data_IF_270379273272
#
_entry.id   IF_270379273272
#
_cell.length_a   1.000
_cell.length_b   1.000
_cell.length_c   1.000
_cell.angle_alpha   90.00
_cell.angle_beta   90.00
_cell.angle_gamma   90.00
#
_symmetry.space_group_name_H-M   'P 1'
#
loop_
_entity.id
_entity.type
_entity.pdbx_description
1 polymer ?
#
# COMPACT_ATOMS: atom_id res chain seq x y z
N UNK A 1 45.09 3.74 -1.39
CA UNK A 1 44.02 3.61 -1.78
C UNK A 1 43.05 3.18 -0.63
N UNK A 2 41.97 3.93 -0.39
CA UNK A 2 41.19 3.40 0.74
C UNK A 2 40.35 2.93 -0.25
N UNK A 3 40.44 1.67 -0.05
CA UNK A 3 38.94 0.75 -0.89
C UNK A 3 37.90 1.18 0.28
N UNK A 4 37.02 2.45 -0.43
CA UNK A 4 35.86 2.00 -0.41
C UNK A 4 35.00 1.18 -0.07
N UNK A 5 34.90 0.56 0.64
CA UNK A 5 33.16 -0.87 0.82
C UNK A 5 32.41 0.17 -0.14
N UNK A 6 32.14 -0.47 -1.37
CA UNK A 6 30.48 -0.39 -1.63
C UNK A 6 29.71 -0.83 -0.96
N UNK A 7 28.56 0.24 -0.91
CA UNK A 7 27.29 0.39 0.33
C UNK A 7 26.53 -0.76 -0.37
N UNK A 8 25.83 -1.63 0.32
CA UNK A 8 25.10 -2.39 -0.58
C UNK A 8 24.06 -2.02 -1.38
N UNK A 9 23.39 -1.08 -1.37
CA UNK A 9 22.63 -0.42 -1.96
C UNK A 9 23.65 0.03 -3.29
N UNK A 10 24.84 0.85 -3.65
CA UNK A 10 25.50 1.03 -4.57
C UNK A 10 26.09 -0.30 -5.37
N UNK A 11 25.91 -1.84 -4.63
CA UNK A 11 25.91 -2.94 -5.15
C UNK A 11 24.74 -3.17 -5.68
N UNK A 12 23.56 -3.25 -5.18
CA UNK A 12 22.23 -3.22 -5.77
C UNK A 12 22.25 -2.59 -7.07
N UNK A 13 22.19 -1.40 -7.08
CA UNK A 13 22.43 -0.44 -7.67
C UNK A 13 23.01 -0.72 -9.02
N UNK A 14 24.17 -0.77 -9.35
CA UNK A 14 24.49 -1.88 -10.09
C UNK A 14 24.53 -2.75 -10.83
N UNK A 15 24.54 -3.73 -9.99
CA UNK A 15 23.55 -4.54 -9.80
C UNK A 15 22.11 -4.70 -11.37
N UNK A 16 21.42 -3.85 -10.81
CA UNK A 16 19.72 -3.44 -11.40
C UNK A 16 20.22 -2.73 -12.60
N UNK A 17 20.61 -1.83 -13.12
CA UNK A 17 21.29 -1.29 -13.66
C UNK A 17 21.68 -1.76 -15.03
N UNK A 18 22.54 -3.11 -14.46
CA UNK A 18 23.32 -4.37 -15.55
C UNK A 18 21.92 -4.98 -16.75
N UNK A 19 21.02 -5.83 -15.43
CA UNK A 19 19.42 -6.35 -15.31
C UNK A 19 18.94 -5.15 -16.77
N UNK A 20 18.44 -4.13 -16.14
CA UNK A 20 17.70 -3.06 -17.34
C UNK A 20 18.60 -2.93 -18.58
N UNK A 21 19.48 -3.01 -19.03
CA UNK A 21 20.42 -2.61 -19.83
C UNK A 21 20.07 -3.98 -20.84
N UNK A 22 19.96 -5.21 -19.98
CA UNK A 22 19.94 -6.61 -20.71
C UNK A 22 18.84 -6.71 -21.66
N UNK A 23 17.69 -6.09 -21.07
CA UNK A 23 16.40 -6.19 -21.09
C UNK A 23 15.83 -4.98 -21.95
N UNK A 24 16.44 -4.50 -21.99
CA UNK A 24 16.16 -2.87 -22.65
C UNK A 24 15.11 -3.61 -24.21
N UNK A 25 15.44 -4.40 -25.02
CA UNK A 25 14.93 -4.85 -26.52
C UNK A 25 13.76 -5.69 -25.86
N UNK A 26 12.88 -5.94 -24.55
CA UNK A 26 12.55 -7.42 -24.49
C UNK A 26 10.99 -6.39 -25.36
N UNK A 27 9.89 -7.35 -25.71
CA UNK A 27 8.62 -6.61 -26.57
C UNK A 27 7.57 -6.35 -24.81
N UNK A 28 6.98 -5.03 -24.86
CA UNK A 28 6.18 -4.58 -23.84
C UNK A 28 5.07 -5.65 -23.89
N UNK A 29 5.04 -6.41 -22.63
CA UNK A 29 3.65 -6.98 -22.57
C UNK A 29 2.39 -6.66 -22.89
N UNK A 30 1.49 -7.48 -22.99
CA UNK A 30 -0.23 -6.73 -23.27
C UNK A 30 -0.87 -7.35 -22.00
N UNK A 31 -1.40 -6.16 -20.53
CA UNK A 31 -1.77 -7.05 -19.81
C UNK A 31 -3.32 -7.55 -19.62
N UNK A 32 -3.69 -7.49 -21.06
CA UNK A 32 -5.13 -7.27 -21.37
C UNK A 32 -5.00 -9.15 -22.14
N UNK A 33 -3.84 -9.81 -22.19
CA UNK A 33 -3.77 -10.94 -22.75
C UNK A 33 -3.14 -12.07 -21.59
N UNK A 34 -3.84 -13.45 -21.39
CA UNK A 34 -4.18 -13.98 -20.08
C UNK A 34 -2.35 -14.34 -20.00
N UNK A 35 -1.90 -14.74 -21.22
CA UNK A 35 -0.43 -15.58 -20.74
C UNK A 35 0.97 -13.69 -20.66
N UNK A 36 0.19 -12.49 -20.80
CA UNK A 36 0.93 -11.91 -20.22
C UNK A 36 0.99 -11.63 -18.99
N UNK A 37 -0.59 -11.71 -18.61
CA UNK A 37 -0.88 -11.41 -17.40
C UNK A 37 -0.21 -12.68 -16.13
N UNK A 38 -0.20 -13.72 -16.47
CA UNK A 38 0.73 -14.61 -16.18
C UNK A 38 2.13 -14.33 -15.63
N UNK A 39 2.97 -14.17 -16.61
CA UNK A 39 4.23 -13.32 -16.68
C UNK A 39 4.30 -12.54 -15.79
N UNK A 40 3.35 -11.46 -15.84
CA UNK A 40 3.59 -10.22 -14.74
C UNK A 40 3.15 -10.38 -13.54
N UNK A 41 2.58 -11.69 -13.52
CA UNK A 41 1.94 -12.03 -11.65
C UNK A 41 3.35 -13.12 -11.55
N UNK A 42 4.16 -13.79 -12.17
CA UNK A 42 5.01 -14.59 -11.52
C UNK A 42 5.97 -13.87 -11.65
N UNK A 43 6.17 -12.62 -11.94
CA UNK A 43 7.60 -11.80 -11.72
C UNK A 43 7.38 -10.91 -10.72
N UNK A 44 5.95 -10.34 -10.41
CA UNK A 44 5.87 -9.50 -9.05
C UNK A 44 5.77 -10.48 -8.11
N UNK A 45 5.46 -11.95 -8.18
CA UNK A 45 5.81 -12.90 -7.09
C UNK A 45 7.45 -12.41 -6.64
N UNK A 46 8.02 -13.27 -7.70
CA UNK A 46 9.20 -13.47 -7.67
C UNK A 46 10.26 -12.24 -7.04
N UNK A 47 10.26 -11.26 -7.65
CA UNK A 47 10.93 -10.11 -7.40
C UNK A 47 10.08 -9.37 -5.76
N UNK A 48 9.49 -10.18 -5.28
CA UNK A 48 8.87 -9.92 -3.75
C UNK A 48 9.42 -11.12 -2.88
N UNK A 49 9.88 -12.06 -3.40
CA UNK A 49 10.25 -13.34 -2.59
C UNK A 49 8.48 -13.64 -2.26
N UNK A 50 7.53 -13.09 -2.92
CA UNK A 50 6.36 -13.70 -2.05
C UNK A 50 5.76 -15.14 -2.57
N UNK A 51 5.24 -16.00 -1.38
CA UNK A 51 4.90 -17.33 -1.35
C UNK A 51 3.76 -17.36 -0.27
N UNK A 52 2.83 -18.11 -1.08
CA UNK A 52 1.63 -17.83 -0.61
C UNK A 52 1.64 -19.17 1.06
N UNK A 53 2.84 -20.03 0.97
CA UNK A 53 2.70 -20.66 2.20
C UNK A 53 3.52 -19.78 3.20
N UNK A 54 3.87 -18.47 3.07
CA UNK A 54 4.84 -18.01 3.97
C UNK A 54 3.59 -16.52 4.17
N UNK A 55 2.49 -16.92 3.93
CA UNK A 55 1.14 -15.10 4.60
C UNK A 55 1.60 -15.83 5.97
N UNK A 56 1.38 -15.18 6.77
CA UNK A 56 0.78 -15.29 8.23
C UNK A 56 -0.37 -15.46 8.53
N UNK A 57 -1.15 -16.43 9.54
CA UNK A 57 -2.21 -16.14 10.07
C UNK A 57 -1.82 -15.15 11.39
N UNK A 58 -3.23 -14.18 11.00
CA UNK A 58 -3.37 -13.33 12.14
C UNK A 58 -4.18 -13.39 13.11
N UNK A 59 -3.24 -13.11 14.23
CA UNK A 59 -3.83 -13.65 15.80
C UNK A 59 -4.00 -11.85 16.22
N UNK A 60 -5.32 -11.79 16.61
CA UNK A 60 -5.48 -10.57 17.44
C UNK A 60 -5.42 -10.72 19.03
N UNK A 61 -4.28 -9.71 20.02
CA UNK A 61 -4.12 -9.80 21.10
C UNK A 61 -4.66 -8.83 21.95
N UNK A 62 -4.75 -7.63 21.94
CA UNK A 62 -4.97 -6.82 22.63
C UNK A 62 -5.54 -5.37 21.67
N UNK A 63 -6.61 -4.90 22.35
CA UNK A 63 -6.87 -3.25 22.09
C UNK A 63 -7.93 -2.50 22.98
N UNK A 64 -7.53 -1.03 22.80
CA UNK A 64 -8.45 -0.11 23.87
C UNK A 64 -9.72 0.61 22.21
N UNK A 65 -10.19 0.69 23.11
CA UNK A 65 -11.46 1.91 21.91
C UNK A 65 -12.01 3.02 22.34
N UNK A 66 -11.56 3.88 21.50
CA UNK A 66 -12.01 5.32 21.76
C UNK A 66 -13.48 5.91 21.11
N UNK A 67 -14.19 6.14 21.70
CA UNK A 67 -15.77 6.66 20.97
C UNK A 67 -15.48 8.24 20.46
N UNK A 68 -15.84 8.33 19.70
CA UNK A 68 -16.18 9.48 18.70
C UNK A 68 -17.67 9.75 17.96
N UNK A 69 -18.17 10.86 17.60
CA UNK A 69 -19.06 11.23 17.17
C UNK A 69 -19.47 10.39 16.16
N UNK A 70 -20.37 10.12 15.94
CA UNK A 70 -20.81 8.76 14.50
C UNK A 70 -20.11 7.27 14.24
N UNK A 71 -19.17 7.31 15.24
CA UNK A 71 -18.11 6.41 14.93
C UNK A 71 -17.74 5.82 16.56
N UNK A 72 -16.57 4.07 16.27
CA UNK A 72 -15.42 4.42 17.01
C UNK A 72 -14.17 3.45 16.39
N UNK A 73 -12.90 3.90 17.53
CA UNK A 73 -11.72 3.74 16.68
C UNK A 73 -11.09 2.52 17.91
N UNK A 74 -10.97 1.20 17.51
CA UNK A 74 -10.44 0.45 17.90
C UNK A 74 -8.89 0.06 17.67
N UNK A 75 -8.12 0.62 18.71
CA UNK A 75 -6.40 0.18 18.27
C UNK A 75 -6.37 -0.85 18.75
N UNK A 76 -5.34 -1.36 18.05
CA UNK A 76 -5.46 -3.42 17.76
C UNK A 76 -3.79 -3.17 17.45
N UNK A 77 -3.09 -4.48 18.83
CA UNK A 77 -2.34 -5.32 18.89
C UNK A 77 -2.58 -6.60 18.24
N UNK A 78 -2.07 -7.08 16.70
CA UNK A 78 -1.78 -8.28 16.34
C UNK A 78 -0.35 -9.14 16.36
N UNK A 79 -0.61 -10.57 15.97
CA UNK A 79 0.41 -11.18 15.82
C UNK A 79 -0.04 -11.85 14.38
N UNK A 80 0.99 -11.21 13.51
CA UNK A 80 1.37 -11.71 12.00
C UNK A 80 2.05 -12.70 11.79
N UNK A 81 3.49 -13.21 11.88
CA UNK A 81 4.40 -14.42 12.28
C UNK A 81 4.57 -14.54 13.46
N UNK A 82 5.30 -15.80 14.12
CA UNK A 82 5.34 -15.89 15.55
C UNK A 82 6.65 -14.56 15.86
N UNK A 83 6.22 -14.07 16.95
CA UNK A 83 6.99 -13.19 17.81
C UNK A 83 7.01 -12.07 16.82
N UNK A 84 6.24 -12.00 15.78
CA UNK A 84 6.59 -10.57 15.19
C UNK A 84 4.78 -10.04 14.75
N UNK A 85 5.10 -8.46 15.83
CA UNK A 85 3.52 -8.25 15.92
C UNK A 85 3.35 -6.54 15.29
N UNK A 86 2.21 -6.34 14.92
CA UNK A 86 1.68 -5.07 14.19
C UNK A 86 0.44 -4.42 15.08
N UNK A 87 0.01 -2.93 14.88
CA UNK A 87 -0.54 -2.40 15.11
C UNK A 87 -0.99 -1.86 14.07
N UNK A 88 -2.87 -1.66 14.24
CA UNK A 88 -3.34 -1.02 13.53
C UNK A 88 -4.84 -0.35 14.33
N UNK A 89 -5.55 0.18 13.65
CA UNK A 89 -6.67 1.09 14.02
C UNK A 89 -7.77 1.05 13.48
N UNK A 90 -8.56 -0.25 14.16
CA UNK A 90 -10.08 -0.22 13.02
C UNK A 90 -11.41 0.69 13.85
N UNK A 91 -11.69 1.61 12.59
CA UNK A 91 -12.98 2.51 12.63
C UNK A 91 -14.16 2.13 12.53
N UNK A 92 -15.17 1.76 13.27
CA UNK A 92 -16.02 1.48 13.29
C UNK A 92 -17.41 2.08 13.16
N UNK A 93 -18.08 2.31 12.11
CA UNK A 93 -19.24 3.24 12.28
C UNK A 93 -20.32 2.86 12.93
N UNK A 94 -21.34 3.84 13.28
CA UNK A 94 -22.45 3.71 13.99
C UNK A 94 -23.58 2.55 13.20
N UNK A 95 -24.26 2.23 13.97
CA UNK A 95 -25.49 1.33 13.65
C UNK A 95 -24.66 -0.04 13.05
N UNK A 96 -23.70 -0.83 13.18
CA UNK A 96 -23.54 -2.12 13.41
C UNK A 96 -23.49 -3.21 11.83
N UNK A 97 -23.87 -4.27 11.55
CA UNK A 97 -24.05 -4.93 10.36
C UNK A 97 -23.42 -5.02 9.08
N UNK A 98 -23.54 -6.17 8.28
CA UNK A 98 -22.44 -5.51 7.64
C UNK A 98 -22.20 -5.33 6.27
N UNK A 99 -20.98 -4.35 6.66
CA UNK A 99 -20.91 -3.37 5.54
C UNK A 99 -19.40 -3.66 4.40
N UNK A 100 -19.13 -2.54 3.48
CA UNK A 100 -17.54 -2.59 3.22
C UNK A 100 -16.49 -2.01 4.17
N UNK A 101 -15.45 -2.80 3.85
CA UNK A 101 -14.03 -2.57 3.94
C UNK A 101 -13.04 -1.81 3.43
N UNK A 102 -12.50 -0.93 3.81
CA UNK A 102 -11.65 -0.06 3.13
C UNK A 102 -10.10 -0.31 3.72
N UNK A 103 -9.21 -0.21 3.59
CA UNK A 103 -7.92 -0.45 4.03
C UNK A 103 -7.12 0.99 3.08
N UNK A 104 -6.86 1.86 4.37
CA UNK A 104 -6.22 3.08 4.65
C UNK A 104 -4.44 2.52 4.74
N UNK A 105 -3.74 2.76 3.73
CA UNK A 105 -2.49 2.22 3.53
C UNK A 105 -1.25 3.56 3.49
N UNK A 106 -0.76 3.34 4.88
CA UNK A 106 0.13 5.41 5.66
C UNK A 106 1.21 4.98 4.33
N UNK A 107 1.32 6.28 4.00
CA UNK A 107 3.01 6.84 3.03
C UNK A 107 4.01 6.42 4.83
N UNK A 108 5.45 6.55 3.77
CA UNK A 108 6.63 6.77 5.00
C UNK A 108 6.04 7.93 5.97
N UNK A 109 6.10 7.63 7.30
CA UNK A 109 6.20 8.93 8.50
C UNK A 109 6.46 8.19 9.72
N UNK A 110 6.86 9.37 10.42
CA UNK A 110 7.17 8.71 12.04
C UNK A 110 5.99 8.26 12.59
N UNK A 111 4.82 9.34 12.55
CA UNK A 111 3.40 9.08 13.08
C UNK A 111 2.96 7.52 12.38
N UNK A 112 3.27 7.27 11.14
CA UNK A 112 2.78 6.16 10.67
C UNK A 112 1.11 6.59 10.29
N UNK A 113 0.01 5.13 10.93
CA UNK A 113 -1.25 5.39 10.83
C UNK A 113 -1.77 6.53 11.43
N UNK A 114 -1.19 7.22 12.10
CA UNK A 114 -1.67 8.42 13.39
C UNK A 114 -0.83 9.62 12.54
N UNK A 115 -0.74 9.52 11.32
CA UNK A 115 -0.39 10.72 10.18
C UNK A 115 -1.87 11.64 10.11
N UNK A 116 -1.88 12.88 10.58
CA UNK A 116 -3.44 13.42 10.24
C UNK A 116 -3.86 13.25 9.00
N UNK A 117 -3.41 13.13 7.30
CA UNK A 117 -3.49 13.10 6.35
C UNK A 117 -4.55 11.52 6.04
N UNK A 118 -4.00 10.56 6.80
CA UNK A 118 -4.39 9.15 7.28
C UNK A 118 -5.76 8.72 7.97
N UNK A 119 -5.26 9.37 9.14
CA UNK A 119 -6.96 9.48 10.00
C UNK A 119 -7.95 10.42 9.62
N UNK A 120 -8.10 11.51 9.00
CA UNK A 120 -8.64 12.04 8.08
C UNK A 120 -9.17 11.19 7.10
N UNK A 121 -8.64 10.89 6.14
CA UNK A 121 -9.45 9.66 5.70
C UNK A 121 -10.18 8.60 5.75
N UNK A 122 -9.65 8.02 6.87
CA UNK A 122 -10.32 6.82 7.29
C UNK A 122 -11.52 7.62 8.60
N UNK A 123 -11.65 8.55 8.95
CA UNK A 123 -12.87 9.48 9.45
C UNK A 123 -14.35 9.66 8.14
N UNK A 124 -13.30 10.27 7.47
CA UNK A 124 -14.21 10.31 5.78
C UNK A 124 -15.10 9.03 5.56
N UNK A 125 -14.14 7.76 5.44
CA UNK A 125 -14.64 6.57 4.59
C UNK A 125 -15.57 5.37 6.09
N UNK A 126 -15.29 6.31 7.30
CA UNK A 126 -16.41 5.30 8.50
C UNK A 126 -17.36 6.37 8.60
N UNK A 127 -17.42 7.71 8.57
CA UNK A 127 -18.85 8.53 8.13
C UNK A 127 -19.70 8.36 6.88
N UNK A 128 -18.90 7.55 6.09
CA UNK A 128 -19.61 6.85 4.44
C UNK A 128 -20.47 6.02 5.11
N UNK A 129 -20.12 5.26 6.11
CA UNK A 129 -20.66 4.13 6.53
C UNK A 129 -19.49 2.36 6.03
N UNK A 130 -18.30 2.86 5.86
CA UNK A 130 -17.57 1.88 5.38
C UNK A 130 -16.86 1.58 7.04
N UNK A 131 -16.24 0.25 7.43
CA UNK A 131 -15.37 -0.26 7.96
C UNK A 131 -14.06 -0.25 7.51
N UNK A 132 -13.01 0.83 8.27
CA UNK A 132 -11.96 1.29 7.82
C UNK A 132 -10.92 0.85 8.98
N UNK A 133 -10.26 0.23 8.49
CA UNK A 133 -8.32 -0.97 8.66
C UNK A 133 -7.67 -0.01 8.37
N UNK A 134 -6.81 0.93 9.62
CA UNK A 134 -5.47 1.74 9.06
C UNK A 134 -4.34 0.91 9.88
N UNK A 135 -3.48 0.56 9.50
CA UNK A 135 -2.47 -0.13 9.86
C UNK A 135 -0.92 0.16 9.39
N UNK A 136 0.14 0.33 10.85
CA UNK A 136 1.26 0.24 10.54
C UNK A 136 2.31 -0.36 9.88
N UNK A 137 2.36 -0.36 8.78
CA UNK A 137 3.85 -0.39 7.87
C UNK A 137 4.73 -1.44 8.92
N UNK A 138 5.32 -2.36 8.18
CA UNK A 138 6.98 -2.95 9.02
C UNK A 138 7.51 -1.63 9.16
N UNK A 139 7.87 -1.69 10.58
CA UNK A 139 8.88 -0.49 11.04
C UNK A 139 8.29 0.87 10.44
N UNK A 140 7.37 1.28 11.00
CA UNK A 140 6.68 2.48 10.29
C UNK A 140 5.72 2.95 11.94
N UNK A 141 5.43 4.14 12.32
CA UNK A 141 4.55 4.59 13.50
C UNK A 141 5.04 3.98 14.61
N UNK A 142 4.32 3.24 15.54
CA UNK A 142 4.58 2.54 16.77
C UNK A 142 5.32 1.23 16.29
N UNK A 143 5.56 0.70 14.73
CA UNK A 143 6.53 -0.22 14.96
C UNK A 143 7.66 -0.04 14.05
N UNK A 144 8.08 1.40 14.38
CA UNK A 144 9.52 2.21 14.25
C UNK A 144 10.75 1.10 14.79
N UNK A 145 10.83 0.89 15.91
CA UNK A 145 11.60 0.00 16.35
C UNK A 145 11.94 -1.39 16.15
N UNK A 146 10.62 -1.95 15.38
CA UNK A 146 11.61 -3.73 14.42
C UNK A 146 12.07 -2.96 13.19
N UNK A 147 12.66 -1.71 12.92
CA UNK A 147 13.60 -1.67 11.68
C UNK A 147 12.30 -1.60 10.26
N UNK A 148 12.99 -0.76 9.47
CA UNK A 148 12.56 -0.28 8.48
C UNK A 148 13.36 0.46 7.03
N UNK A 149 14.36 0.91 6.92
CA UNK A 149 15.11 2.36 6.25
C UNK A 149 16.17 1.63 5.71
N UNK A 150 16.86 0.62 7.13
CA UNK A 150 18.17 0.07 6.94
C UNK A 150 18.06 -1.61 6.99
N UNK A 151 16.90 -2.10 6.70
CA UNK A 151 16.55 -3.38 6.62
C UNK A 151 16.79 -4.15 5.54
N UNK A 152 17.66 -4.55 5.67
CA UNK A 152 18.95 -5.48 4.05
C UNK A 152 18.33 -6.87 4.49
N UNK A 153 18.59 -7.54 5.73
CA UNK A 153 18.51 -8.77 5.80
C UNK A 153 17.45 -9.57 5.30
N UNK A 154 15.93 -9.28 4.70
CA UNK A 154 15.33 -9.68 3.77
C UNK A 154 15.55 -9.72 2.08
N UNK A 155 16.19 -8.54 1.77
CA UNK A 155 17.11 -8.87 0.54
C UNK A 155 17.69 -9.99 0.67
N UNK A 156 18.79 -10.50 1.26
CA UNK A 156 19.95 -11.46 1.29
C UNK A 156 18.83 -12.62 1.47
N UNK A 157 17.76 -12.68 2.07
CA UNK A 157 17.04 -14.39 2.59
C UNK A 157 16.17 -14.51 0.91
N UNK A 158 16.24 -13.61 -0.08
CA UNK A 158 15.48 -13.82 -0.97
C UNK A 158 13.95 -13.28 -0.48
N UNK A 159 13.44 -12.47 0.59
CA UNK A 159 12.49 -12.07 0.53
C UNK A 159 12.60 -10.23 0.22
N UNK A 160 11.73 -9.41 -0.21
CA UNK A 160 11.97 -8.00 -0.21
C UNK A 160 11.27 -7.72 0.86
N UNK A 161 11.54 -6.47 1.76
CA UNK A 161 10.89 -5.93 3.06
C UNK A 161 9.49 -5.48 2.14
N UNK A 162 8.90 -5.08 0.91
CA UNK A 162 7.99 -4.86 0.29
C UNK A 162 7.07 -5.89 0.01
N UNK A 163 7.63 -7.42 -0.01
CA UNK A 163 7.33 -9.00 0.02
C UNK A 163 6.40 -9.24 1.30
N UNK A 164 7.25 -8.56 2.40
CA UNK A 164 7.04 -9.08 4.09
C UNK A 164 5.77 -8.00 4.28
N UNK A 165 5.97 -6.68 3.71
CA UNK A 165 4.86 -5.53 3.71
C UNK A 165 3.25 -6.60 3.12
N UNK A 166 3.53 -6.81 1.83
CA UNK A 166 2.31 -7.43 0.92
C UNK A 166 2.18 -8.70 1.59
N UNK A 167 2.95 -9.57 1.85
CA UNK A 167 2.18 -10.93 2.53
C UNK A 167 1.48 -10.59 4.03
N UNK A 168 2.07 -9.57 4.44
CA UNK A 168 1.13 -9.62 6.04
C UNK A 168 -0.31 -8.64 5.75
N UNK A 169 -0.23 -7.59 4.75
CA UNK A 169 -1.64 -6.75 4.37
C UNK A 169 -2.29 -7.94 3.47
N UNK A 170 -1.89 -8.70 2.70
CA UNK A 170 -2.85 -9.65 2.45
C UNK A 170 -3.52 -10.36 3.48
N UNK A 171 -2.74 -11.01 4.33
CA UNK A 171 -3.06 -12.30 5.44
C UNK A 171 -4.02 -10.94 6.60
N UNK A 172 -3.97 -9.46 6.56
CA UNK A 172 -5.15 -8.50 7.29
C UNK A 172 -6.45 -8.67 6.26
N UNK A 173 -6.18 -8.56 5.66
CA UNK A 173 -7.73 -8.58 4.82
C UNK A 173 -8.25 -9.77 4.49
N UNK A 174 -7.47 -10.65 4.38
CA UNK A 174 -8.53 -11.76 4.54
C UNK A 174 -8.96 -12.34 6.16
N UNK A 175 -8.25 -12.11 7.21
CA UNK A 175 -8.41 -11.89 8.49
C UNK A 175 -9.57 -10.82 9.08
N UNK A 176 -9.81 -10.15 7.93
CA UNK A 176 -11.11 -9.00 7.87
C UNK A 176 -12.00 -9.35 7.23
N UNK A 177 -12.09 -10.18 6.09
CA UNK A 177 -12.77 -10.40 5.14
C UNK A 177 -13.55 -11.52 6.02
N UNK A 178 -12.94 -12.36 7.06
CA UNK A 178 -13.61 -13.58 7.85
C UNK A 178 -14.33 -13.24 8.60
N UNK A 179 -14.62 -11.66 9.21
CA UNK A 179 -15.01 -10.93 9.92
C UNK A 179 -17.03 -11.28 9.46
N UNK A 180 -17.73 -11.32 10.60
CA UNK A 180 -18.98 -11.03 10.35
C UNK A 180 -19.81 -9.99 9.82
N UNK A 181 -19.09 -8.69 10.56
CA UNK A 181 -19.18 -7.60 10.31
C UNK A 181 -19.13 -7.07 8.84
N UNK A 182 -17.76 -7.50 8.21
CA UNK A 182 -17.31 -7.23 6.63
C UNK A 182 -18.14 -7.71 5.57
N UNK A 183 -18.67 -7.00 4.56
CA UNK A 183 -19.07 -7.60 3.35
C UNK A 183 -17.63 -7.74 2.58
N UNK A 184 -17.14 -9.47 2.42
CA UNK A 184 -16.40 -9.84 1.75
C UNK A 184 -16.31 -9.63 0.27
N UNK A 185 -17.44 -9.09 -0.57
CA UNK A 185 -17.29 -8.65 -2.03
C UNK A 185 -16.88 -6.98 -2.11
N UNK A 186 -17.13 -6.59 -0.67
CA UNK A 186 -17.11 -5.02 -0.85
C UNK A 186 -15.45 -5.04 -0.43
N UNK A 187 -14.82 -4.87 -0.84
CA UNK A 187 -13.59 -4.88 0.37
C UNK A 187 -12.61 -3.83 -0.80
N UNK A 188 -11.95 -2.75 -0.59
CA UNK A 188 -11.24 -1.60 -1.31
C UNK A 188 -9.71 -1.27 -0.38
N UNK A 189 -8.91 -0.86 -1.25
CA UNK A 189 -7.72 -0.35 -0.67
C UNK A 189 -7.46 0.88 -1.02
N UNK A 190 -6.78 2.15 -0.36
CA UNK A 190 -6.66 3.37 -0.91
C UNK A 190 -4.82 3.58 -0.12
N UNK A 191 -4.28 4.20 -0.64
CA UNK A 191 -2.68 4.45 -0.20
C UNK A 191 -1.86 5.54 -0.95
N UNK A 192 -1.02 6.44 -0.15
CA UNK A 192 -0.30 7.35 -0.62
C UNK A 192 1.26 7.26 0.02
N UNK A 193 1.97 7.52 -1.13
CA UNK A 193 3.61 7.37 -1.25
C UNK A 193 3.83 5.84 -1.02
N UNK A 194 4.69 5.30 0.33
CA UNK A 194 4.75 4.03 0.35
C UNK A 194 3.49 2.96 0.71
N UNK A 195 2.95 4.02 0.78
CA UNK A 195 1.12 2.80 0.59
C UNK A 195 0.48 2.91 -0.81
N UNK A 196 0.80 4.26 -1.61
CA UNK A 196 0.81 4.06 -2.94
C UNK A 196 1.54 2.87 -3.44
N UNK A 197 2.80 2.76 -2.97
CA UNK A 197 3.56 1.19 -3.22
C UNK A 197 2.84 -0.10 -3.43
N UNK A 198 2.53 0.18 -1.78
CA UNK A 198 1.63 -1.27 -1.63
C UNK A 198 0.38 -1.62 -2.42
N UNK A 199 -0.11 -0.82 -2.27
CA UNK A 199 -1.61 -0.54 -3.55
C UNK A 199 -0.96 -1.06 -4.64
N UNK A 200 0.05 -0.42 -4.97
CA UNK A 200 0.75 -0.86 -6.68
C UNK A 200 0.94 -2.37 -6.86
N UNK A 201 1.30 -2.94 -5.33
CA UNK A 201 1.39 -4.61 -5.59
C UNK A 201 0.10 -5.38 -5.22
N UNK A 202 -0.64 -4.75 -4.45
CA UNK A 202 -1.88 -5.53 -4.43
C UNK A 202 -2.80 -5.20 -5.04
N UNK A 203 -2.57 -4.47 -6.08
CA UNK A 203 -3.13 -4.61 -7.48
C UNK A 203 -3.12 -5.45 -8.48
N UNK A 204 -2.01 -6.43 -7.56
CA UNK A 204 -1.59 -8.35 -8.99
C UNK A 204 -1.93 -8.96 -8.10
N UNK A 205 -1.86 -8.93 -6.84
CA UNK A 205 -1.68 -9.83 -5.77
C UNK A 205 -2.69 -10.25 -4.51
N UNK A 206 -3.24 -9.40 -4.59
CA UNK A 206 -4.87 -9.59 -3.66
C UNK A 206 -6.56 -9.35 -4.67
N UNK A 207 -6.60 -10.67 -4.94
CA UNK A 207 -8.13 -10.97 -5.81
C UNK A 207 -8.93 -10.72 -4.66
N UNK A 208 -9.07 -10.67 -3.09
CA UNK A 208 -9.85 -10.32 -2.54
C UNK A 208 -10.46 -8.82 -2.37
N UNK A 209 -9.57 -7.96 -3.19
CA UNK A 209 -9.84 -6.22 -3.43
C UNK A 209 -10.75 -6.05 -4.58
N UNK A 210 -12.45 -5.33 -4.02
CA UNK A 210 -12.87 -5.03 -5.18
C UNK A 210 -12.95 -3.90 -6.11
N UNK A 211 -12.11 -2.53 -5.40
CA UNK A 211 -11.65 -1.18 -5.60
C UNK A 211 -9.95 -1.47 -4.98
N UNK A 212 -9.67 -0.22 -5.85
CA UNK A 212 -8.21 0.57 -5.08
C UNK A 212 -8.17 1.77 -5.87
N UNK A 213 -7.46 2.49 -4.92
CA UNK A 213 -6.83 3.86 -5.05
C UNK A 213 -5.54 4.25 -5.03
N UNK A 214 -4.45 4.27 -6.06
CA UNK A 214 -3.20 4.12 -5.67
C UNK A 214 -2.64 5.50 -6.23
N UNK A 215 -1.60 6.42 -5.16
CA UNK A 215 -1.69 7.93 -5.17
C UNK A 215 0.02 7.83 -4.76
N UNK A 216 0.37 9.29 -5.50
CA UNK A 216 1.82 9.56 -4.97
C UNK A 216 3.27 8.78 -5.43
N UNK A 217 3.05 7.23 -6.20
CA UNK A 217 3.80 6.68 -6.36
C UNK A 217 3.81 5.97 -8.15
N UNK A 218 2.46 5.83 -8.25
CA UNK A 218 2.56 5.00 -9.71
C UNK A 218 2.91 6.14 -10.73
N UNK A 219 4.38 5.84 -10.84
CA UNK A 219 5.32 5.90 -12.17
C UNK A 219 6.40 4.80 -13.11
N UNK A 220 7.33 4.97 -12.99
CA UNK A 220 8.01 4.42 -13.32
C UNK A 220 9.32 3.60 -12.76
N UNK A 221 9.61 2.04 -12.25
CA UNK A 221 10.88 1.33 -12.11
C UNK A 221 11.81 1.90 -11.97
N UNK A 222 12.22 2.08 -13.36
CA UNK A 222 13.51 2.63 -14.06
C UNK A 222 13.68 3.94 -13.45
N UNK A 223 12.87 4.87 -13.21
CA UNK A 223 13.05 6.17 -12.34
C UNK A 223 13.31 6.10 -10.92
N UNK A 224 12.74 5.04 -10.88
CA UNK A 224 13.04 4.97 -9.06
C UNK A 224 14.58 4.40 -8.95
N UNK A 225 14.51 3.15 -9.92
CA UNK A 225 15.95 2.93 -10.06
C UNK A 225 17.30 4.18 -10.30
N UNK A 226 16.52 4.89 -11.18
CA UNK A 226 17.82 6.21 -11.37
C UNK A 226 18.17 7.45 -10.45
N UNK A 227 16.92 7.07 -9.51
CA UNK A 227 17.11 8.39 -8.63
C UNK A 227 17.99 7.90 -7.15
N UNK A 228 18.85 8.29 -7.18
CA UNK A 228 19.65 8.80 -5.97
C UNK A 228 19.20 8.90 -4.61
N UNK A 229 18.00 8.78 -4.44
CA UNK A 229 17.23 9.13 -3.37
C UNK A 229 16.20 7.57 -3.23
N UNK A 230 16.71 6.43 -2.83
CA UNK A 230 16.23 5.31 -2.23
C UNK A 230 15.84 5.90 -0.87
N UNK A 231 14.40 5.98 -0.69
CA UNK A 231 14.33 6.26 0.68
C UNK A 231 14.36 5.25 1.74
N UNK A 232 14.42 3.70 1.54
CA UNK A 232 14.28 2.92 1.95
C UNK A 232 14.94 1.54 1.29
N UNK A 233 14.73 0.51 1.80
CA UNK A 233 14.85 -0.85 1.83
C UNK A 233 13.58 -1.82 1.42
N UNK A 234 12.22 -1.13 1.60
CA UNK A 234 11.40 -1.53 0.98
C UNK A 234 10.99 -1.31 -0.99
N UNK A 235 12.09 -0.27 -0.93
CA UNK A 235 12.45 -0.41 -2.60
C UNK A 235 13.58 -1.37 -3.33
N UNK A 236 14.35 -1.89 -2.23
CA UNK A 236 15.04 -2.98 -2.62
C UNK A 236 14.25 -4.02 -2.74
N UNK A 237 14.29 -4.35 -4.63
CA UNK A 237 12.98 -5.53 -4.99
C UNK A 237 14.39 -6.28 -6.20
N UNK A 238 14.60 -7.60 -5.99
CA UNK A 238 15.73 -8.14 -6.35
C UNK A 238 14.63 -8.37 -7.90
N UNK A 239 16.36 -8.25 -9.17
CA UNK A 239 16.14 -8.63 -10.70
C UNK A 239 14.77 -7.69 -11.01
N UNK A 240 14.15 -6.79 -10.81
CA UNK A 240 13.11 -6.05 -11.28
C UNK A 240 13.05 -4.99 -12.40
N UNK A 241 14.40 -4.89 -12.67
CA UNK A 241 14.55 -3.59 -13.53
C UNK A 241 14.55 -4.26 -14.97
N UNK A 242 13.89 -4.05 -15.82
CA UNK A 242 13.43 -4.06 -16.92
C UNK A 242 12.97 -5.32 -16.95
N UNK A 243 12.40 -5.88 -16.04
CA UNK A 243 11.48 -7.47 -16.02
C UNK A 243 10.44 -7.36 -15.22
N UNK A 244 9.82 -5.95 -14.75
CA UNK A 244 8.54 -5.85 -14.07
C UNK A 244 8.15 -3.63 -14.45
N UNK A 245 7.23 -2.99 -14.60
CA UNK A 245 6.78 -2.21 -14.79
C UNK A 245 5.57 -1.91 -14.11
N UNK A 246 5.57 -0.50 -12.99
CA UNK A 246 4.17 -0.27 -12.10
C UNK A 246 3.12 -0.46 -12.82
N UNK A 247 3.26 0.15 -14.17
CA UNK A 247 2.07 0.20 -14.56
C UNK A 247 1.40 -1.20 -15.51
N UNK A 248 2.21 -2.55 -15.46
CA UNK A 248 2.05 -3.75 -15.48
C UNK A 248 1.26 -4.06 -14.27
N UNK A 249 1.78 -3.97 -13.11
CA UNK A 249 1.04 -4.76 -11.49
C UNK A 249 -0.47 -3.84 -11.49
N UNK A 250 -0.33 -2.07 -12.05
CA UNK A 250 -1.75 -2.27 -11.67
C UNK A 250 -2.78 -2.61 -12.86
N UNK A 251 -2.01 -2.64 -14.08
CA UNK A 251 -3.17 -3.43 -15.38
C UNK A 251 -3.40 -4.60 -14.34
N UNK A 252 -3.17 -5.50 -14.18
CA UNK A 252 -3.76 -6.63 -13.38
C UNK A 252 -4.65 -6.53 -12.52
N UNK A 253 -5.11 -5.44 -12.31
CA UNK A 253 -6.01 -4.51 -11.47
C UNK A 253 -7.93 -4.95 -12.36
N UNK A 254 -7.24 -4.62 -13.54
CA UNK A 254 -8.41 -4.50 -14.33
C UNK A 254 -9.07 -5.74 -14.65
N UNK A 255 -10.45 -5.89 -14.76
CA UNK A 255 -11.68 -4.82 -14.90
C UNK A 255 -12.00 -3.87 -13.84
N UNK A 256 -11.16 -4.17 -12.51
CA UNK A 256 -12.07 -3.92 -11.16
C UNK A 256 -12.00 -1.65 -11.19
N UNK A 257 -12.49 -1.67 -10.62
CA UNK A 257 -12.37 -0.04 -10.68
C UNK A 257 -11.28 0.35 -9.97
N UNK A 258 -10.17 1.45 -10.61
CA UNK A 258 -9.37 1.77 -10.06
C UNK A 258 -9.02 2.82 -10.53
N UNK A 259 -8.45 4.23 -8.92
CA UNK A 259 -8.09 5.49 -9.16
C UNK A 259 -6.62 5.32 -9.32
N UNK A 260 -6.67 6.12 -10.35
CA UNK A 260 -4.91 6.69 -10.16
C UNK A 260 -4.75 8.11 -9.27
N UNK A 261 -4.33 8.55 -8.79
CA UNK A 261 -4.31 9.82 -8.40
C UNK A 261 -2.80 10.33 -8.36
N UNK A 262 -2.56 11.84 -8.54
CA UNK A 262 -1.37 12.92 -7.91
C UNK A 262 -1.45 14.35 -8.14
N UNK A 263 -0.63 15.07 -7.19
CA UNK A 263 -0.31 16.13 -7.18
C UNK A 263 0.50 16.51 -8.60
N UNK A 264 0.05 17.34 -9.46
CA UNK A 264 0.59 17.73 -10.43
C UNK A 264 2.06 18.74 -10.29
N UNK A 265 1.76 18.96 -8.72
CA UNK A 265 3.27 19.96 -7.57
C UNK A 265 3.80 18.77 -7.12
N UNK A 266 3.93 17.57 -7.35
CA UNK A 266 4.76 16.51 -6.58
C UNK A 266 6.09 16.64 -7.08
N UNK A 267 6.80 16.85 -5.99
CA UNK A 267 8.84 16.98 -6.61
C UNK A 267 9.88 15.54 -6.21
N UNK A 268 8.82 14.47 -5.49
CA UNK A 268 9.25 13.33 -5.34
C UNK A 268 8.82 12.06 -7.00
N UNK A 269 7.74 12.53 -7.16
CA UNK A 269 7.26 11.52 -8.16
C UNK A 269 6.89 12.67 -10.00
N UNK A 270 7.65 12.45 -10.76
CA UNK A 270 7.45 13.56 -11.82
C UNK A 270 6.33 13.37 -12.53
N UNK A 271 5.38 14.43 -12.58
CA UNK A 271 4.08 14.13 -13.41
C UNK A 271 3.97 13.67 -14.54
N UNK A 272 4.93 13.50 -15.84
CA UNK A 272 5.33 13.62 -16.96
C UNK A 272 5.23 11.82 -17.04
N UNK A 273 6.04 10.87 -15.53
CA UNK A 273 6.12 9.59 -15.33
C UNK A 273 4.37 8.90 -14.78
N UNK A 274 4.20 9.83 -14.05
CA UNK A 274 2.70 9.40 -13.60
C UNK A 274 1.52 9.53 -14.67
N UNK A 275 1.51 10.95 -15.96
CA UNK A 275 0.64 10.47 -16.88
C UNK A 275 0.96 9.67 -17.97
N UNK A 276 2.10 9.74 -18.31
CA UNK A 276 2.48 7.98 -19.23
C UNK A 276 2.15 6.59 -18.39
N UNK A 277 1.97 6.54 -17.37
CA UNK A 277 2.05 5.54 -16.59
C UNK A 277 0.29 5.43 -16.47
N UNK A 278 -0.46 6.02 -15.92
CA UNK A 278 -1.91 6.38 -15.81
C UNK A 278 -2.21 5.92 -17.80
N UNK A 279 -1.85 6.29 -18.96
CA UNK A 279 -2.58 6.14 -19.79
C UNK A 279 -1.95 4.61 -20.54
N UNK A 280 -1.09 3.78 -20.24
CA UNK A 280 -0.82 2.89 -20.65
C UNK A 280 -1.84 1.55 -19.66
N UNK A 281 -2.11 1.90 -18.66
CA UNK A 281 -3.37 1.13 -17.66
C UNK A 281 -4.61 1.61 -18.07
N UNK A 282 -4.35 2.83 -18.62
CA UNK A 282 -6.20 3.17 -19.22
C UNK A 282 -6.16 2.33 -20.30
N UNK A 283 -4.98 2.40 -21.45
CA UNK A 283 -5.31 1.10 -22.53
C UNK A 283 -5.65 -0.14 -22.29
N UNK A 284 -5.39 -0.64 -21.36
CA UNK A 284 -5.19 -1.80 -20.57
C UNK A 284 -6.94 -1.84 -20.98
N UNK A 285 -7.58 -1.17 -19.56
CA UNK A 285 -8.75 -1.44 -19.57
C UNK A 285 -9.98 -1.05 -20.66
N UNK A 286 -9.00 -0.25 -21.35
CA UNK A 286 -9.47 -0.20 -23.17
C UNK A 286 -9.89 -1.33 -23.65
N UNK A 287 -9.11 -1.87 -23.52
CA UNK A 287 -9.14 -3.42 -24.37
C UNK A 287 -10.00 -4.31 -23.80
N UNK A 288 -9.80 -3.93 -22.77
CA UNK A 288 -10.61 -5.19 -21.85
C UNK A 288 -12.30 -4.48 -21.95
N UNK A 289 -12.50 -3.72 -22.76
CA UNK A 289 -14.16 -2.74 -22.75
C UNK A 289 -14.74 -2.66 -21.45
N UNK A 290 -13.37 -1.92 -20.20
CA UNK A 290 -14.01 -1.39 -19.49
C UNK A 290 -12.97 -0.10 -18.67
N UNK A 291 -12.91 0.70 -19.89
CA UNK A 291 -12.29 2.21 -19.79
C UNK A 291 -13.16 2.92 -18.39
N UNK A 292 -14.24 2.80 -18.61
CA UNK A 292 -15.05 3.62 -17.64
C UNK A 292 -14.68 3.44 -16.19
N UNK A 293 -14.13 2.31 -15.43
CA UNK A 293 -13.98 1.73 -14.58
C UNK A 293 -12.41 2.20 -14.22
N UNK A 294 -11.64 2.81 -15.11
CA UNK A 294 -10.51 3.90 -14.68
C UNK A 294 -10.50 4.94 -14.69
N UNK A 295 -10.33 5.99 -13.01
CA UNK A 295 -10.09 7.11 -13.36
C UNK A 295 -8.58 7.29 -13.03
N UNK A 296 -7.68 8.52 -14.03
CA UNK A 296 -6.40 8.66 -13.64
C UNK A 296 -6.60 10.52 -13.19
N UNK A 297 -6.66 10.83 -12.24
CA UNK A 297 -7.05 12.01 -11.45
C UNK A 297 -5.51 12.69 -11.10
N UNK A 298 -5.59 14.54 -11.72
CA UNK A 298 -4.45 15.12 -10.90
C UNK A 298 -5.13 16.30 -10.20
N UNK A 299 -4.35 16.59 -8.99
CA UNK A 299 -4.81 17.77 -8.74
C UNK A 299 -3.72 18.55 -8.49
N UNK A 300 -3.94 19.91 -8.53
CA UNK A 300 -2.61 21.27 -8.04
C UNK A 300 -2.18 21.01 -6.88
N UNK A 301 -1.70 20.10 -6.31
CA UNK A 301 -1.06 19.65 -5.28
C UNK A 301 0.54 18.92 -5.08
N UNK A 302 0.89 19.32 -4.33
CA UNK A 302 2.87 18.66 -3.66
C UNK A 302 2.54 16.88 -3.70
N UNK A 303 3.43 16.23 -2.69
CA UNK A 303 2.99 15.07 -2.61
C UNK A 303 2.48 15.02 -1.03
N UNK A 304 1.17 14.81 -1.13
CA UNK A 304 0.37 14.53 0.17
C UNK A 304 -0.82 14.47 -0.10
N UNK A 305 -1.72 13.93 0.81
CA UNK A 305 -3.20 14.16 0.78
C UNK A 305 -3.94 15.02 1.44
N UNK A 306 -4.25 16.13 0.55
CA UNK A 306 -4.98 17.39 1.00
C UNK A 306 -6.48 17.04 1.39
N UNK A 307 -6.99 17.77 1.98
CA UNK A 307 -8.74 17.74 2.00
C UNK A 307 -9.46 17.48 0.93
N UNK A 308 -8.83 18.08 -0.27
CA UNK A 308 -9.59 18.02 -1.91
C UNK A 308 -8.73 16.45 -2.18
N UNK A 309 -7.90 16.15 -2.22
CA UNK A 309 -7.52 14.87 -2.53
C UNK A 309 -8.30 13.78 -1.98
N UNK A 310 -8.24 13.81 -0.28
CA UNK A 310 -8.98 12.84 0.24
C UNK A 310 -10.63 12.91 -0.22
N UNK A 311 -11.28 14.09 -0.40
CA UNK A 311 -12.75 14.14 -1.07
C UNK A 311 -12.73 13.59 -2.63
N UNK A 312 -11.56 13.54 -3.14
CA UNK A 312 -11.56 12.91 -4.44
C UNK A 312 -11.85 11.11 -4.49
N UNK A 313 -10.58 10.93 -3.58
CA UNK A 313 -10.30 9.36 -3.33
C UNK A 313 -12.00 8.89 -2.38
N UNK A 314 -11.90 9.39 -1.55
CA UNK A 314 -13.22 9.05 -1.06
C UNK A 314 -14.77 9.24 -1.83
N UNK A 315 -14.59 9.97 -2.69
CA UNK A 315 -16.19 10.39 -3.64
C UNK A 315 -16.01 9.21 -4.59
N UNK A 316 -14.64 8.69 -4.83
CA UNK A 316 -14.52 7.38 -5.78
C UNK A 316 -15.21 5.93 -4.59
N UNK A 317 -14.07 6.25 -3.50
CA UNK A 317 -14.80 4.45 -2.92
C UNK A 317 -15.99 4.64 -2.67
N UNK A 318 -16.82 5.82 -2.35
CA UNK A 318 -18.62 6.00 -2.40
C UNK A 318 -19.14 5.32 -3.60
N UNK A 319 -18.72 5.78 -4.73
CA UNK A 319 -18.98 5.11 -6.11
C UNK A 319 -18.81 3.66 -6.45
N UNK A 320 -17.95 3.23 -5.89
CA UNK A 320 -17.14 1.87 -6.54
C UNK A 320 -17.79 1.18 -5.58
N UNK A 321 -17.80 1.56 -3.86
CA UNK A 321 -18.80 0.44 -2.82
C UNK A 321 -20.07 0.72 -2.52
N UNK A 322 -20.30 1.45 -3.38
CA UNK A 322 -22.09 1.75 -2.60
C UNK A 322 -22.11 2.10 -1.31
N UNK A 323 -21.66 2.95 -0.57
CA UNK A 323 -21.44 4.03 0.31
C UNK A 323 -22.17 5.38 0.21
N UNK A 324 -22.43 5.74 1.57
CA UNK A 324 -22.86 7.01 1.28
C UNK A 324 -22.24 8.40 0.71
N UNK A 325 -22.62 9.03 -0.24
CA UNK A 325 -21.62 10.56 -0.62
C UNK A 325 -20.94 10.89 0.30
N UNK A 326 -19.39 11.52 -0.46
CA UNK A 326 -18.81 12.11 0.08
C UNK A 326 -18.71 13.34 0.59
N UNK A 327 -18.92 14.02 1.94
CA UNK A 327 -19.33 15.46 1.99
C UNK A 327 -18.19 16.08 1.65
N UNK A 328 -18.24 17.09 1.01
CA UNK A 328 -17.55 18.42 0.52
C UNK A 328 -17.41 19.39 1.49
N UNK A 329 -15.78 19.84 1.59
CA UNK A 329 -16.02 20.77 2.85
C UNK A 329 -14.29 20.47 3.50
N UNK A 330 -13.77 21.14 4.28
CA UNK A 330 -12.81 21.17 4.68
C UNK A 330 -12.60 20.10 6.13
N UNK A 331 -11.85 19.22 6.01
CA UNK A 331 -11.72 18.10 7.27
C UNK A 331 -11.53 19.22 8.41
N UNK A 332 -10.91 20.05 8.76
CA UNK A 332 -10.67 20.28 10.18
C UNK A 332 -11.71 20.97 10.87
N UNK A 333 -13.12 21.23 9.83
CA UNK A 333 -14.06 22.36 10.00
C UNK A 333 -15.09 21.44 10.36
N UNK A 334 -15.01 20.00 9.62
CA UNK A 334 -15.89 19.42 9.48
C UNK A 334 -16.40 17.90 10.23
N UNK A 335 -14.94 17.37 10.92
CA UNK A 335 -14.46 16.29 11.71
C UNK A 335 -14.22 16.28 12.72
N UNK A 336 -14.69 15.14 13.50
CA UNK A 336 -14.04 15.37 15.38
C UNK A 336 -12.97 15.16 15.28
N UNK A 337 -12.00 15.08 16.28
CA UNK A 337 -10.31 15.48 16.39
C UNK A 337 -9.86 14.11 16.32
N UNK A 338 -8.71 14.22 16.08
CA UNK A 338 -8.20 12.63 15.81
C UNK A 338 -7.70 12.22 16.97
N UNK A 339 -7.00 10.95 17.12
CA UNK A 339 -6.42 10.07 18.29
C UNK A 339 -4.91 10.96 18.55
N UNK A 340 -4.71 10.91 19.24
CA UNK A 340 -3.48 11.50 19.91
C UNK A 340 -2.58 10.39 19.43
N UNK A 341 -1.54 11.27 18.63
CA UNK A 341 -0.12 10.53 18.13
C UNK A 341 0.77 10.45 19.69
N UNK A 342 1.06 11.47 20.36
CA UNK A 342 2.20 11.18 21.11
C UNK A 342 1.48 10.11 22.41
N UNK A 343 0.46 9.47 22.50
CA UNK A 343 0.12 8.36 23.51
C UNK A 343 0.18 6.83 22.82
N UNK A 344 0.80 5.91 23.02
CA UNK A 344 1.18 4.41 22.81
C UNK A 344 -0.09 3.96 22.83
N UNK A 345 -0.87 3.43 21.85
CA UNK A 345 -1.95 2.75 21.86
C UNK A 345 -1.75 1.55 22.24
N UNK A 346 -0.51 0.88 21.71
CA UNK A 346 0.04 -0.41 21.77
C UNK A 346 1.56 -0.52 22.62
N UNK A 347 1.61 -1.85 23.03
CA UNK A 347 2.59 -2.29 23.56
C UNK A 347 3.19 -3.45 23.15
N UNK A 348 4.07 -3.51 22.71
CA UNK A 348 4.85 -4.77 21.87
C UNK A 348 5.27 -5.18 23.30
N UNK A 349 5.56 -6.88 23.16
CA UNK A 349 6.27 -8.04 24.08
C UNK A 349 7.36 -7.83 23.45
N UNK A 350 8.51 -8.10 24.86
CA UNK A 350 9.61 -7.58 25.03
C UNK A 350 10.46 -8.70 24.24
N UNK A 351 10.15 -9.86 23.71
CA UNK A 351 10.37 -11.23 23.10
C UNK A 351 10.45 -10.63 21.53
N UNK A 352 9.55 -9.46 21.14
CA UNK A 352 9.46 -8.96 19.56
C UNK A 352 10.78 -8.85 18.65
N UNK A 353 10.04 -10.17 17.81
CA UNK A 353 11.59 -9.62 16.52
C UNK A 353 11.56 -8.61 16.01
N UNK A 354 12.54 -8.59 15.35
CA UNK A 354 12.84 -6.95 14.49
C UNK A 354 12.59 -7.65 12.72
N UNK A 355 12.25 -6.54 11.88
CA UNK A 355 12.21 -6.97 10.63
C UNK A 355 13.57 -8.38 10.08
N UNK A 356 14.42 -8.08 10.23
CA UNK A 356 16.14 -8.66 9.99
C UNK A 356 15.82 -10.33 10.25
N UNK A 357 14.98 -9.89 11.76
CA UNK A 357 15.29 -11.41 12.29
C UNK A 357 13.91 -12.44 12.26
N UNK A 358 13.17 -11.42 11.74
CA UNK A 358 11.71 -12.26 11.73
C UNK A 358 12.44 -12.44 9.79
N UNK A 359 12.79 -11.98 8.65
CA UNK A 359 13.49 -12.42 7.90
C UNK A 359 14.74 -13.48 7.36
N UNK A 360 15.35 -13.87 8.52
CA UNK A 360 16.00 -14.83 9.26
C UNK A 360 15.43 -16.08 9.41
N UNK A 361 14.06 -16.14 9.83
CA UNK A 361 13.24 -17.25 10.54
C UNK A 361 12.57 -17.44 9.53
N UNK A 362 12.23 -16.92 8.48
CA UNK A 362 11.52 -17.44 7.32
C UNK A 362 12.44 -17.94 6.13
N UNK A 363 13.30 -18.29 6.45
CA UNK A 363 14.80 -19.31 5.55
C UNK A 363 15.29 -19.90 5.95
#
# INVERSE_FOLDING_TARGET
MDEKSLSTMEIYDSYERRFARARADQPLRRPWLQKDREEILAAARDVLGYRDFLIPDIHLLSGSTEQFEGYSVEHILFESWHRFYGSASLYRPEGGGKRPLVLVCPGHGEEGRLTDCYQRMAQRLVLQGAYVLLSDNIGQGERAPFGHADCVAPFYCGISLQGLIVMETVALIRYMAAQSFVDETRIAACGNSGGGTLCTFLAALCPELSSLSASGYPSEFSYILQKERRHCACNLLPHYAGRLEMWELLSLFAPRPLLLEQGSLDNLIPYDLFKRNGRKVRNTYKQLGAEEKIRVLTTPTTHSWTSRDRFEIASFMADSLNLSPAFAGDDDELLPPLCDFCVPHVSFPDDALTTDRLAEALT
#
